data_IF_580099275477
#
_entry.id   IF_580099275477
#
_cell.length_a   1.000
_cell.length_b   1.000
_cell.length_c   1.000
_cell.angle_alpha   90.00
_cell.angle_beta   90.00
_cell.angle_gamma   90.00
#
_symmetry.space_group_name_H-M   'P 1'
#
loop_
_entity.id
_entity.type
_entity.pdbx_description
1 polymer ?
#
# COMPACT_ATOMS: atom_id res chain seq x y z
N UNK A 1 -32.68 18.09 -9.20
CA UNK A 1 -32.21 18.84 -10.39
C UNK A 1 -32.42 18.33 -11.71
N UNK A 2 -33.89 18.95 -12.59
CA UNK A 2 -34.93 18.33 -13.65
C UNK A 2 -34.23 18.57 -14.56
N UNK A 3 -34.62 18.76 -16.33
CA UNK A 3 -33.79 18.55 -17.18
C UNK A 3 -34.52 20.00 -17.43
N UNK A 4 -35.57 20.41 -17.58
CA UNK A 4 -35.39 22.23 -17.58
C UNK A 4 -34.41 23.11 -16.94
N UNK A 5 -34.18 23.09 -15.90
CA UNK A 5 -33.03 23.61 -14.77
C UNK A 5 -31.68 23.31 -15.82
N UNK A 6 -31.70 22.81 -16.28
CA UNK A 6 -29.58 22.45 -16.96
C UNK A 6 -30.33 23.16 -18.51
N UNK A 7 -31.28 23.48 -19.04
CA UNK A 7 -31.84 23.99 -20.18
C UNK A 7 -31.84 25.58 -20.26
N UNK A 8 -32.43 25.89 -18.70
CA UNK A 8 -32.45 27.37 -18.75
C UNK A 8 -30.77 27.47 -18.29
N UNK A 9 -30.17 26.84 -17.36
CA UNK A 9 -28.87 27.29 -17.37
C UNK A 9 -27.87 27.01 -18.53
N UNK A 10 -28.41 26.31 -19.54
CA UNK A 10 -27.74 26.32 -20.43
C UNK A 10 -27.47 27.81 -21.43
N UNK A 11 -29.00 28.23 -21.85
CA UNK A 11 -29.26 29.02 -21.61
C UNK A 11 -28.45 30.99 -21.56
N UNK A 12 -28.73 30.77 -19.82
CA UNK A 12 -28.40 32.12 -19.45
C UNK A 12 -26.78 32.18 -18.82
N UNK A 13 -26.33 31.01 -18.70
CA UNK A 13 -24.75 30.83 -17.96
C UNK A 13 -23.99 30.28 -18.57
N UNK A 14 -23.95 29.97 -19.74
CA UNK A 14 -22.96 29.10 -20.43
C UNK A 14 -22.58 27.60 -20.20
N UNK A 15 -21.14 27.03 -20.54
CA UNK A 15 -20.55 25.80 -19.95
C UNK A 15 -20.19 26.12 -18.68
N UNK A 16 -20.47 25.23 -17.78
CA UNK A 16 -20.01 24.81 -16.46
C UNK A 16 -18.35 24.80 -16.22
N UNK A 17 -18.05 25.87 -15.69
CA UNK A 17 -16.04 25.85 -15.39
C UNK A 17 -16.06 25.43 -13.95
N UNK A 18 -16.49 25.01 -12.62
CA UNK A 18 -16.53 25.14 -11.24
C UNK A 18 -16.36 23.80 -11.17
N UNK A 19 -17.11 22.93 -11.86
CA UNK A 19 -17.55 21.38 -11.42
C UNK A 19 -15.97 21.05 -12.10
N UNK A 20 -15.96 19.62 -11.32
CA UNK A 20 -14.97 18.74 -11.74
C UNK A 20 -15.27 17.87 -12.74
N UNK A 21 -14.07 18.30 -14.02
CA UNK A 21 -13.88 17.69 -15.34
C UNK A 21 -13.73 16.27 -15.19
N UNK A 22 -14.61 15.50 -15.81
CA UNK A 22 -15.12 14.10 -15.75
C UNK A 22 -14.94 13.47 -17.03
N UNK A 23 -14.19 11.77 -17.10
CA UNK A 23 -14.87 11.44 -18.26
C UNK A 23 -16.43 11.25 -18.98
N UNK A 24 -17.32 11.57 -18.20
CA UNK A 24 -18.65 12.08 -19.19
C UNK A 24 -18.81 13.50 -19.75
N UNK A 25 -17.74 14.20 -19.49
CA UNK A 25 -17.90 15.56 -19.97
C UNK A 25 -16.78 15.59 -21.22
N UNK A 26 -16.97 16.22 -22.17
CA UNK A 26 -15.86 16.12 -23.77
C UNK A 26 -16.42 16.00 -24.75
N UNK A 27 -15.86 15.55 -25.83
CA UNK A 27 -16.01 14.56 -27.03
C UNK A 27 -16.15 13.81 -26.75
N UNK A 28 -16.20 12.29 -28.12
CA UNK A 28 -16.12 11.17 -28.45
C UNK A 28 -14.21 10.92 -27.76
N UNK A 29 -13.06 11.48 -27.95
CA UNK A 29 -11.84 11.36 -28.01
C UNK A 29 -11.37 11.61 -26.77
N UNK A 30 -12.43 12.17 -25.43
CA UNK A 30 -11.96 12.67 -24.52
C UNK A 30 -12.15 11.54 -23.42
N UNK A 31 -10.85 10.78 -23.45
CA UNK A 31 -10.48 9.47 -22.16
C UNK A 31 -10.26 9.96 -21.20
N UNK A 32 -10.33 10.75 -19.91
CA UNK A 32 -9.65 10.97 -18.64
C UNK A 32 -9.69 9.62 -17.78
N UNK A 33 -10.69 8.54 -18.08
CA UNK A 33 -10.39 7.49 -16.98
C UNK A 33 -11.15 7.84 -15.29
N UNK A 34 -11.04 6.95 -14.68
CA UNK A 34 -11.28 6.93 -13.01
C UNK A 34 -10.68 6.45 -12.13
N UNK A 35 -9.24 6.42 -12.85
CA UNK A 35 -8.35 5.91 -11.85
C UNK A 35 -8.46 4.37 -11.34
N UNK A 36 -8.51 3.72 -12.45
CA UNK A 36 -8.42 2.34 -12.59
C UNK A 36 -7.03 2.15 -13.24
N UNK A 37 -5.96 1.54 -12.95
CA UNK A 37 -4.53 1.56 -12.60
C UNK A 37 -4.74 0.20 -14.13
N UNK A 38 -3.75 0.60 -15.50
CA UNK A 38 -3.86 -0.71 -15.97
C UNK A 38 -2.93 -1.59 -15.62
N UNK A 39 -3.55 -2.94 -16.05
CA UNK A 39 -3.25 -4.63 -16.00
C UNK A 39 -2.51 -5.10 -16.98
N UNK A 40 -2.17 -3.92 -18.17
CA UNK A 40 -1.60 -4.62 -18.99
C UNK A 40 -0.73 -3.32 -20.39
N UNK A 41 -1.11 -3.38 -21.31
CA UNK A 41 -0.75 -2.41 -22.36
C UNK A 41 -1.03 -2.43 -23.58
N UNK A 42 -1.65 -1.52 -24.33
CA UNK A 42 -2.34 -1.50 -25.33
C UNK A 42 -1.01 -1.38 -26.77
N UNK A 43 -1.40 -2.83 -27.82
CA UNK A 43 -0.53 -3.06 -28.95
C UNK A 43 -0.98 -1.73 -29.86
N UNK A 44 0.14 -1.85 -30.98
CA UNK A 44 0.07 -1.00 -32.54
C UNK A 44 -1.43 -1.14 -33.02
N UNK A 45 -1.63 -2.59 -32.65
CA UNK A 45 -2.88 -3.31 -33.49
C UNK A 45 -4.11 -2.84 -32.81
N UNK A 46 -4.14 -1.59 -32.04
CA UNK A 46 -5.39 -1.51 -31.16
C UNK A 46 -6.03 -2.48 -29.98
N UNK A 47 -5.80 -3.72 -29.88
CA UNK A 47 -5.82 -4.70 -29.04
C UNK A 47 -4.92 -4.20 -27.49
N UNK A 48 -5.81 -4.87 -26.43
CA UNK A 48 -4.89 -4.86 -25.40
C UNK A 48 -4.59 -6.20 -24.66
N UNK A 49 -3.50 -6.01 -24.49
CA UNK A 49 -2.57 -7.50 -23.82
C UNK A 49 -2.74 -7.40 -22.12
N UNK A 50 -3.35 -8.11 -21.46
CA UNK A 50 -2.70 -8.11 -20.14
C UNK A 50 -1.83 -9.18 -19.74
N UNK A 51 -0.99 -8.46 -18.85
CA UNK A 51 0.28 -9.07 -18.60
C UNK A 51 0.23 -9.70 -17.11
N UNK A 52 0.19 -10.69 -16.72
CA UNK A 52 -0.06 -11.42 -15.56
C UNK A 52 0.49 -11.11 -14.58
N UNK A 53 1.77 -10.54 -14.40
CA UNK A 53 2.62 -9.88 -13.47
C UNK A 53 1.66 -8.78 -12.90
N UNK A 54 0.81 -7.77 -13.82
CA UNK A 54 0.27 -6.50 -13.32
C UNK A 54 -1.03 -6.68 -12.80
N UNK A 55 -1.52 -7.91 -12.90
CA UNK A 55 -2.79 -8.15 -11.94
C UNK A 55 -2.81 -8.44 -11.03
N UNK A 56 -2.96 -7.75 -9.82
CA UNK A 56 -2.72 -7.88 -8.37
C UNK A 56 -3.48 -9.22 -8.00
N UNK A 57 -2.94 -10.37 -7.28
CA UNK A 57 -3.12 -11.58 -6.40
C UNK A 57 -3.28 -11.21 -5.29
N UNK A 58 -4.79 -11.53 -4.92
CA UNK A 58 -4.88 -11.43 -3.42
C UNK A 58 -4.49 -12.92 -2.67
N UNK A 59 -3.43 -12.27 -1.70
CA UNK A 59 -3.26 -13.39 -0.63
C UNK A 59 -3.91 -13.91 0.55
N UNK A 60 -4.83 -14.58 0.34
CA UNK A 60 -5.92 -15.29 1.37
C UNK A 60 -5.66 -16.59 2.38
N UNK A 61 -5.09 -16.30 3.47
CA UNK A 61 -5.05 -17.64 4.30
C UNK A 61 -5.72 -18.30 4.61
N UNK A 62 -5.84 -19.00 5.26
CA UNK A 62 -7.02 -20.24 5.44
C UNK A 62 -7.48 -19.75 7.08
N UNK A 63 -8.48 -19.47 7.15
CA UNK A 63 -9.26 -19.44 8.67
C UNK A 63 -9.89 -20.41 9.39
N UNK A 64 -9.70 -21.72 9.31
CA UNK A 64 -10.53 -23.23 10.25
C UNK A 64 -9.62 -22.96 11.32
N UNK A 65 -10.32 -22.73 12.09
CA UNK A 65 -10.06 -22.83 13.61
C UNK A 65 -9.59 -21.40 14.12
N UNK A 66 -9.66 -20.82 13.79
CA UNK A 66 -9.13 -18.88 13.86
C UNK A 66 -9.88 -18.54 15.15
N UNK A 67 -9.52 -18.11 16.21
CA UNK A 67 -10.03 -17.72 17.19
C UNK A 67 -10.08 -16.16 17.85
N UNK A 68 -9.51 -15.14 16.52
CA UNK A 68 -9.79 -13.75 16.61
C UNK A 68 -10.80 -13.47 16.06
N UNK A 69 -12.30 -12.62 16.34
CA UNK A 69 -13.02 -12.01 16.00
C UNK A 69 -13.10 -10.27 15.30
N UNK A 70 -14.27 -10.19 14.80
CA UNK A 70 -13.81 -9.01 14.46
C UNK A 70 -14.37 -7.95 15.42
N UNK A 71 -15.33 -8.35 16.40
CA UNK A 71 -15.25 -7.51 17.76
C UNK A 71 -14.95 -8.14 18.91
N UNK A 72 -14.31 -7.31 19.92
CA UNK A 72 -13.83 -7.63 21.33
C UNK A 72 -14.77 -7.54 22.75
N UNK A 73 -14.85 -8.12 23.50
CA UNK A 73 -15.86 -7.65 24.75
C UNK A 73 -15.44 -6.85 25.71
N UNK A 74 -16.27 -6.07 25.92
CA UNK A 74 -16.24 -5.07 26.49
C UNK A 74 -15.80 -5.25 27.90
N UNK A 75 -15.68 -6.45 28.59
CA UNK A 75 -14.71 -6.98 29.85
C UNK A 75 -13.41 -6.97 29.56
N UNK A 76 -13.06 -6.59 28.51
CA UNK A 76 -11.31 -6.80 27.84
C UNK A 76 -10.91 -5.59 28.98
N UNK A 77 -9.86 -5.45 29.96
CA UNK A 77 -9.34 -4.38 30.55
C UNK A 77 -8.66 -3.33 29.46
N UNK A 78 -8.60 -1.64 29.83
CA UNK A 78 -8.47 -1.31 28.96
C UNK A 78 -6.86 -1.44 28.49
N UNK A 79 -6.21 -0.93 27.48
CA UNK A 79 -4.96 -1.27 27.14
C UNK A 79 -4.18 -0.12 27.31
N UNK A 80 -2.52 -0.34 27.97
CA UNK A 80 -1.75 0.33 28.36
C UNK A 80 -0.45 0.33 27.67
N UNK A 81 -0.25 -0.11 26.24
CA UNK A 81 0.60 0.01 25.87
C UNK A 81 1.23 1.02 24.86
N UNK A 82 2.37 1.29 25.20
CA UNK A 82 2.79 2.52 24.58
C UNK A 82 2.94 2.34 23.04
N UNK A 83 3.19 3.36 22.29
CA UNK A 83 3.22 3.09 20.40
C UNK A 83 4.50 2.49 20.55
N UNK A 84 4.91 1.56 19.54
CA UNK A 84 6.30 0.84 19.18
C UNK A 84 7.37 1.50 18.81
N UNK A 85 8.79 1.93 19.43
CA UNK A 85 9.38 2.55 18.58
C UNK A 85 10.45 1.23 18.02
N UNK A 86 11.58 2.02 16.93
CA UNK A 86 12.70 1.33 16.75
C UNK A 86 13.75 0.62 17.54
N UNK A 87 14.13 1.52 18.80
CA UNK A 87 14.07 1.59 19.87
C UNK A 87 13.86 0.47 20.87
N UNK A 88 12.56 0.62 20.82
CA UNK A 88 12.00 -1.08 21.82
C UNK A 88 12.07 -2.47 20.81
N UNK A 89 11.81 -2.24 19.76
CA UNK A 89 12.35 -3.47 19.17
C UNK A 89 13.61 -3.65 18.85
N UNK A 90 14.13 -2.99 18.68
CA UNK A 90 15.96 -3.37 19.16
C UNK A 90 16.30 -3.99 20.17
N UNK A 91 15.96 -2.95 21.26
CA UNK A 91 16.10 -3.70 22.75
C UNK A 91 15.49 -4.77 22.59
N UNK A 92 14.30 -5.41 22.23
CA UNK A 92 13.76 -6.63 22.43
C UNK A 92 14.10 -7.75 22.00
N UNK A 93 14.53 -7.78 20.22
CA UNK A 93 14.83 -8.87 19.14
C UNK A 93 16.00 -8.52 19.28
N UNK A 94 17.07 -7.25 19.28
CA UNK A 94 18.46 -7.65 18.60
C UNK A 94 19.44 -7.79 19.78
N UNK A 95 19.09 -6.61 20.59
CA UNK A 95 20.07 -6.41 21.95
C UNK A 95 20.57 -7.63 22.63
N UNK A 96 19.61 -8.57 22.96
CA UNK A 96 19.99 -9.74 23.28
C UNK A 96 20.99 -10.41 23.08
N UNK A 97 20.68 -10.60 21.54
CA UNK A 97 21.99 -11.84 21.19
C UNK A 97 23.52 -10.85 21.23
N UNK A 98 23.31 -9.47 20.81
CA UNK A 98 24.13 -8.66 21.23
C UNK A 98 25.08 -8.62 22.34
N UNK A 99 24.49 -9.01 23.07
CA UNK A 99 24.79 -8.67 24.74
C UNK A 99 25.71 -10.13 25.19
N UNK A 100 24.89 -11.15 24.26
CA UNK A 100 25.55 -12.41 24.61
C UNK A 100 26.76 -12.72 24.03
N UNK A 101 26.91 -12.29 22.80
CA UNK A 101 28.01 -12.45 21.96
C UNK A 101 29.40 -11.69 22.47
N UNK A 102 29.08 -10.04 23.05
CA UNK A 102 29.87 -9.52 23.84
C UNK A 102 30.14 -10.05 25.37
N UNK A 103 29.74 -10.92 25.82
CA UNK A 103 30.06 -11.19 27.05
C UNK A 103 30.76 -13.11 26.59
N UNK A 104 30.55 -13.02 25.58
CA UNK A 104 31.50 -14.18 25.13
C UNK A 104 33.01 -13.76 24.75
N UNK A 105 32.89 -12.48 24.32
CA UNK A 105 33.90 -11.99 23.46
C UNK A 105 34.20 -12.35 21.73
N UNK A 106 33.08 -12.68 21.02
CA UNK A 106 32.50 -13.17 19.74
C UNK A 106 32.36 -12.14 19.09
N UNK A 107 32.11 -10.97 19.53
CA UNK A 107 31.33 -9.54 19.35
C UNK A 107 32.36 -9.25 17.75
N UNK A 108 31.91 -8.84 16.93
CA UNK A 108 33.06 -8.14 15.76
C UNK A 108 31.92 -6.82 15.03
N UNK A 109 32.26 -6.04 14.93
CA UNK A 109 31.30 -4.85 14.14
C UNK A 109 31.34 -5.11 12.46
N UNK A 110 32.29 -6.20 12.29
CA UNK A 110 32.29 -5.96 10.56
C UNK A 110 30.95 -7.02 10.10
N UNK A 111 30.72 -7.90 11.39
CA UNK A 111 29.68 -9.12 11.23
C UNK A 111 28.10 -8.55 12.06
N UNK A 112 27.70 -7.42 11.30
CA UNK A 112 26.37 -6.60 11.54
C UNK A 112 25.08 -7.46 10.95
N UNK A 113 25.76 -8.55 9.48
CA UNK A 113 24.87 -8.93 9.19
C UNK A 113 23.93 -10.31 9.71
N UNK A 114 25.05 -10.46 10.72
CA UNK A 114 24.95 -12.16 11.18
C UNK A 114 23.58 -11.58 12.07
N UNK A 115 23.36 -10.24 12.99
CA UNK A 115 22.25 -10.02 13.61
C UNK A 115 21.19 -9.18 12.98
N UNK A 116 21.40 -9.42 11.69
CA UNK A 116 20.12 -8.92 10.53
C UNK A 116 20.31 -7.49 10.18
N UNK A 117 21.05 -7.20 10.51
CA UNK A 117 21.39 -5.80 9.58
C UNK A 117 21.44 -5.70 8.20
N UNK A 118 21.00 -4.89 7.26
CA UNK A 118 20.98 -4.63 5.37
C UNK A 118 21.83 -3.41 5.25
N UNK A 119 22.92 -3.57 4.82
CA UNK A 119 23.40 -2.55 4.51
C UNK A 119 22.74 -1.91 3.24
N UNK A 120 22.39 -2.82 2.38
CA UNK A 120 21.92 -2.25 1.60
C UNK A 120 20.48 -2.87 0.53
N UNK A 121 19.81 -2.13 0.29
CA UNK A 121 18.40 -2.58 -0.15
C UNK A 121 18.49 -2.94 -1.74
N UNK A 122 19.63 -3.34 -2.14
CA UNK A 122 19.66 -3.16 -3.71
C UNK A 122 19.94 -5.09 -3.56
N UNK A 123 19.08 -5.51 -4.97
CA UNK A 123 18.90 -7.26 -4.35
C UNK A 123 17.76 -7.58 -4.37
N UNK A 124 17.33 -7.06 -3.33
CA UNK A 124 16.26 -7.65 -2.53
C UNK A 124 14.95 -7.67 -3.31
N UNK A 125 14.38 -8.55 -2.79
CA UNK A 125 12.89 -8.65 -3.88
C UNK A 125 11.50 -7.78 -2.60
N UNK A 126 11.80 -7.49 -2.24
CA UNK A 126 10.87 -6.62 -0.68
C UNK A 126 11.84 -5.29 -0.09
N UNK A 127 11.61 -4.69 -0.85
CA UNK A 127 12.65 -3.56 -0.94
C UNK A 127 12.00 -2.04 0.43
N UNK A 128 12.33 -1.88 1.52
CA UNK A 128 12.32 -0.82 2.34
C UNK A 128 12.49 0.42 1.72
N UNK A 129 13.10 0.81 1.44
CA UNK A 129 13.17 2.33 0.52
C UNK A 129 13.90 2.03 -0.92
N UNK A 130 13.64 2.49 -2.18
CA UNK A 130 12.51 2.93 -1.94
C UNK A 130 11.28 2.11 -1.77
N UNK A 131 9.88 1.77 -1.05
CA UNK A 131 9.44 0.74 -1.29
C UNK A 131 8.99 0.78 -2.19
N UNK A 132 8.70 -0.80 -2.98
CA UNK A 132 7.97 -1.60 -3.89
C UNK A 132 7.13 -2.43 -4.02
N UNK A 133 6.80 -2.44 -2.46
CA UNK A 133 5.36 -3.62 -2.31
C UNK A 133 4.07 -2.65 -2.19
N UNK A 134 3.08 -3.68 -2.01
CA UNK A 134 1.78 -2.84 -1.79
C UNK A 134 1.46 -3.45 -0.26
N UNK A 135 0.57 -2.88 0.13
CA UNK A 135 -0.36 -3.00 1.25
C UNK A 135 -1.29 -4.18 1.35
#
# INVERSE_FOLDING_TARGET
MGVLSTLMRGLVRGADRMSEFTSKRGSRTHNKGRGARPAGRNLPSSKFLAIRAMIPEFVVPPLEGFKLRPYVSYRAPKGTEPPLTAQSLFDEVVAPQIKQDLEAGTFSKDQLVKYGFEPTQEGKLFKLYPKNYVR
#
